data_IF_494958732699
#
_entry.id   IF_494958732699
#
_cell.length_a   1.000
_cell.length_b   1.000
_cell.length_c   1.000
_cell.angle_alpha   90.00
_cell.angle_beta   90.00
_cell.angle_gamma   90.00
#
_symmetry.space_group_name_H-M   'P 1'
#
loop_
_entity.id
_entity.type
_entity.pdbx_description
1 polymer ?
#
# COMPACT_ATOMS: atom_id res chain seq x y z
N UNK A 1 -4.42 -0.71 7.86
CA UNK A 1 -2.66 -0.57 7.27
C UNK A 1 -2.33 0.87 7.41
N UNK A 2 -1.08 0.88 7.34
CA UNK A 2 -0.30 1.98 8.16
C UNK A 2 0.72 2.49 7.36
N UNK A 3 0.76 4.09 6.98
CA UNK A 3 1.86 4.49 6.21
C UNK A 3 2.71 5.37 7.44
N UNK A 4 4.30 4.78 7.72
CA UNK A 4 4.81 5.53 8.58
C UNK A 4 6.13 6.57 8.11
N UNK A 5 6.32 7.52 8.57
CA UNK A 5 7.25 8.58 8.32
C UNK A 5 8.35 8.21 7.62
N UNK A 6 9.06 7.17 7.30
CA UNK A 6 9.82 6.34 6.60
C UNK A 6 9.30 6.18 5.09
N UNK A 7 8.28 6.57 4.89
CA UNK A 7 8.00 6.56 3.36
C UNK A 7 8.98 8.45 2.38
N UNK A 8 9.53 7.47 1.38
CA UNK A 8 9.66 9.32 0.72
C UNK A 8 8.77 8.99 -0.72
N UNK A 9 7.42 8.17 -0.79
CA UNK A 9 6.87 8.58 -1.90
C UNK A 9 6.75 7.90 -3.13
N UNK A 10 7.87 6.97 -3.07
CA UNK A 10 8.25 6.53 -4.29
C UNK A 10 7.47 5.71 -5.71
N UNK A 11 6.28 5.46 -4.80
CA UNK A 11 4.96 4.89 -6.07
C UNK A 11 5.33 3.41 -6.40
N UNK A 12 6.31 2.85 -5.12
CA UNK A 12 6.49 0.90 -5.41
C UNK A 12 4.88 0.62 -5.06
N UNK A 13 4.31 1.15 -3.91
CA UNK A 13 2.81 0.29 -3.41
C UNK A 13 2.00 0.45 -4.23
N UNK A 14 2.01 1.85 -4.63
CA UNK A 14 0.94 1.99 -6.04
C UNK A 14 0.61 1.11 -7.15
N UNK A 15 2.41 0.85 -7.64
CA UNK A 15 2.40 -0.13 -8.86
C UNK A 15 2.50 -1.23 -8.78
N UNK A 16 2.99 -2.14 -7.97
CA UNK A 16 2.22 -3.13 -7.53
C UNK A 16 1.20 -3.69 -6.85
N UNK A 17 0.09 -2.68 -6.62
CA UNK A 17 -1.20 -3.14 -6.45
C UNK A 17 -1.72 -3.27 -7.66
N UNK A 18 -2.35 -4.87 -7.75
CA UNK A 18 -3.47 -5.22 -9.24
C UNK A 18 -4.50 -4.67 -8.91
N UNK A 19 -5.11 -4.23 -7.53
CA UNK A 19 -6.54 -3.51 -7.78
C UNK A 19 -6.60 -1.65 -7.79
N UNK A 20 -5.41 -1.20 -8.44
CA UNK A 20 -4.77 0.27 -7.91
C UNK A 20 -5.94 0.90 -6.84
N UNK A 21 -5.19 -0.23 -5.48
CA UNK A 21 -6.00 0.38 -3.96
C UNK A 21 -5.36 1.49 -3.29
N UNK A 22 -3.95 1.76 -4.16
CA UNK A 22 -3.25 2.95 -3.28
C UNK A 22 -2.77 4.06 -4.31
N UNK A 23 -3.04 5.18 -4.17
CA UNK A 23 -2.41 6.50 -5.07
C UNK A 23 -1.51 7.18 -4.53
N UNK A 24 -0.88 7.40 -5.25
CA UNK A 24 0.08 8.51 -5.10
C UNK A 24 -0.13 9.85 -5.14
N UNK A 25 -0.58 10.95 -4.44
CA UNK A 25 -1.08 12.24 -4.67
C UNK A 25 0.55 13.19 -4.90
N UNK A 26 0.60 14.15 -5.58
CA UNK A 26 1.33 15.45 -5.69
C UNK A 26 1.73 16.03 -4.73
N UNK A 27 1.03 15.99 -3.79
CA UNK A 27 1.60 16.36 -2.61
C UNK A 27 2.61 15.75 -1.92
N UNK A 28 2.47 14.29 -1.97
CA UNK A 28 3.71 13.44 -1.24
C UNK A 28 2.38 12.74 -0.14
N UNK A 29 1.22 12.61 -0.45
CA UNK A 29 -0.09 11.82 -0.04
C UNK A 29 -0.05 10.41 -0.79
N UNK A 30 -0.38 9.34 0.45
CA UNK A 30 -0.32 8.14 -0.57
C UNK A 30 -1.84 7.58 0.01
N UNK A 31 -3.03 7.70 -0.21
CA UNK A 31 -4.02 7.22 -0.30
C UNK A 31 -4.10 6.01 -0.55
N UNK A 32 -5.09 5.06 0.81
CA UNK A 32 -5.20 3.81 0.81
C UNK A 32 -7.12 3.58 0.41
N UNK A 33 -7.28 3.11 -0.68
CA UNK A 33 -8.94 3.11 -0.41
C UNK A 33 -9.37 1.43 -0.11
N UNK A 34 -11.03 1.69 0.27
CA UNK A 34 -11.37 0.38 0.62
C UNK A 34 -11.23 -1.00 -0.13
N UNK A 35 -11.36 -0.83 -1.30
CA UNK A 35 -10.94 -2.01 -2.45
C UNK A 35 -9.39 -2.72 -1.83
N UNK A 36 -8.26 -2.05 -1.41
CA UNK A 36 -7.52 -2.34 -0.72
C UNK A 36 -7.97 -3.76 0.75
N UNK A 37 -8.72 -3.24 1.38
CA UNK A 37 -9.78 -3.87 2.71
C UNK A 37 -10.22 -5.09 2.42
N UNK A 38 -10.82 -4.75 1.37
CA UNK A 38 -11.69 -6.09 1.25
C UNK A 38 -11.23 -6.84 0.08
N UNK A 39 -9.57 -6.98 -0.19
CA UNK A 39 -9.19 -7.45 -1.01
C UNK A 39 -8.62 -9.01 -0.45
N UNK A 40 -9.41 -10.23 -0.57
CA UNK A 40 -9.17 -11.23 0.35
C UNK A 40 -9.02 -11.76 -0.56
N UNK A 41 -7.70 -13.17 -0.57
CA UNK A 41 -7.56 -14.25 -1.71
C UNK A 41 -7.07 -15.87 -0.78
N UNK A 42 -8.22 -16.32 -1.03
CA UNK A 42 -7.90 -17.86 0.21
C UNK A 42 -7.77 -17.23 1.61
N UNK A 43 -9.21 -16.98 2.16
CA UNK A 43 -8.68 -16.33 3.32
C UNK A 43 -7.96 -15.38 4.17
N UNK A 44 -7.52 -14.85 3.00
CA UNK A 44 -5.83 -13.80 3.41
C UNK A 44 -6.08 -12.90 3.27
N UNK A 45 -5.72 -11.68 3.84
CA UNK A 45 -5.51 -10.22 3.42
C UNK A 45 -4.24 -9.73 2.47
N UNK A 46 -4.24 -9.15 1.11
CA UNK A 46 -3.43 -8.73 0.36
C UNK A 46 -2.27 -7.85 1.21
N UNK A 47 -1.17 -8.84 0.89
CA UNK A 47 0.14 -7.47 1.54
C UNK A 47 1.19 -7.77 0.70
N UNK A 48 1.08 -7.44 -0.64
CA UNK A 48 1.46 -7.46 -1.45
C UNK A 48 2.86 -5.72 -1.34
N UNK A 49 2.33 -4.83 -1.20
CA UNK A 49 2.40 -3.52 -0.74
C UNK A 49 3.40 -3.12 0.29
N UNK A 50 3.12 -4.21 1.23
CA UNK A 50 3.95 -4.27 2.70
C UNK A 50 5.56 -4.80 2.06
N UNK A 51 5.11 -5.96 1.34
CA UNK A 51 6.30 -6.78 0.92
C UNK A 51 7.48 -5.86 -0.01
N UNK A 52 6.71 -4.99 -0.55
CA UNK A 52 8.01 -3.80 -2.26
C UNK A 52 8.10 -3.01 -1.72
N UNK A 53 7.27 -2.39 -0.06
CA UNK A 53 8.25 -1.18 0.39
C UNK A 53 9.52 -1.45 0.32
N UNK A 54 10.22 -0.93 -0.13
CA UNK A 54 11.93 -0.66 -0.24
C UNK A 54 13.00 -0.29 1.33
N UNK A 55 11.96 0.64 2.23
CA UNK A 55 12.06 1.07 3.40
C UNK A 55 11.08 0.44 4.26
N UNK A 56 10.32 -0.48 3.91
CA UNK A 56 9.64 -1.27 5.09
C UNK A 56 8.36 -0.34 5.76
N UNK A 57 8.14 0.67 5.07
CA UNK A 57 7.28 2.29 5.65
C UNK A 57 5.55 1.47 5.78
N UNK A 58 5.65 0.78 5.07
CA UNK A 58 3.92 0.04 5.21
C UNK A 58 3.55 -1.10 6.12
N UNK A 59 2.79 -0.90 7.36
CA UNK A 59 2.42 -1.96 8.46
C UNK A 59 1.13 -2.28 8.23
N UNK A 60 0.95 -3.57 9.04
CA UNK A 60 -0.56 -3.59 9.34
C UNK A 60 -1.27 -5.19 8.88
N UNK A 61 -1.36 -6.31 8.61
CA UNK A 61 -2.28 -7.30 8.14
C UNK A 61 -2.89 -7.76 9.61
#
# INVERSE_FOLDING_TARGET
MEIDYHCFYCGTCANVCPKMAIELLDSGVVEINMDCEQHIHNEKRCGICIKACPVGAIHGL
#
